data_IF_338594183183
#
_entry.id   IF_338594183183
#
_cell.length_a   1.000
_cell.length_b   1.000
_cell.length_c   1.000
_cell.angle_alpha   90.00
_cell.angle_beta   90.00
_cell.angle_gamma   90.00
#
_symmetry.space_group_name_H-M   'P 1'
#
loop_
_entity.id
_entity.type
_entity.pdbx_description
1 polymer ?
#
# COMPACT_ATOMS: atom_id res chain seq x y z
N UNK A 1 -24.15 -40.09 36.03
CA UNK A 1 -23.83 -39.30 34.34
C UNK A 1 -24.30 -39.93 33.69
N UNK A 2 -25.76 -39.61 32.59
CA UNK A 2 -26.24 -40.26 31.76
C UNK A 2 -25.25 -40.73 30.54
N UNK A 3 -24.85 -41.92 30.22
CA UNK A 3 -24.01 -42.63 28.89
C UNK A 3 -24.74 -42.43 27.71
N UNK A 4 -26.14 -41.84 27.42
CA UNK A 4 -26.84 -42.05 26.16
C UNK A 4 -27.11 -40.97 26.13
N UNK A 5 -26.71 -39.99 25.77
CA UNK A 5 -26.76 -37.97 25.16
C UNK A 5 -26.19 -38.77 23.71
N UNK A 6 -27.15 -38.24 23.00
CA UNK A 6 -26.59 -37.94 21.73
C UNK A 6 -27.28 -36.96 21.29
N UNK A 7 -26.62 -35.97 20.83
CA UNK A 7 -26.64 -34.75 20.15
C UNK A 7 -26.69 -34.52 18.82
N UNK A 8 -27.62 -34.70 18.19
CA UNK A 8 -27.30 -34.36 16.45
C UNK A 8 -28.29 -33.65 15.95
N UNK A 9 -26.66 -33.04 15.29
CA UNK A 9 -26.22 -31.22 15.00
C UNK A 9 -27.44 -31.11 13.88
N UNK A 10 -28.48 -30.47 13.15
CA UNK A 10 -29.03 -30.33 12.05
C UNK A 10 -28.23 -29.66 11.11
N UNK A 11 -27.88 -30.22 10.31
CA UNK A 11 -27.04 -29.21 8.70
C UNK A 11 -27.83 -28.41 8.25
N UNK A 12 -27.68 -27.16 8.22
CA UNK A 12 -28.83 -26.02 7.42
C UNK A 12 -28.67 -26.50 5.83
N UNK A 13 -29.82 -26.96 5.62
CA UNK A 13 -29.60 -27.51 3.85
C UNK A 13 -29.93 -26.25 3.40
N UNK A 14 -30.75 -25.26 3.52
CA UNK A 14 -30.42 -24.05 2.82
C UNK A 14 -29.49 -22.62 3.64
N UNK A 15 -28.58 -22.16 2.77
CA UNK A 15 -27.95 -21.55 3.79
C UNK A 15 -28.39 -19.52 2.45
N UNK A 16 -29.05 -18.95 3.19
CA UNK A 16 -29.28 -17.92 2.87
C UNK A 16 -28.14 -16.66 2.93
N UNK A 17 -26.97 -16.62 1.48
CA UNK A 17 -26.28 -15.54 1.85
C UNK A 17 -26.52 -13.85 1.96
N UNK A 18 -27.30 -13.57 2.83
CA UNK A 18 -27.30 -12.12 2.70
C UNK A 18 -26.27 -11.32 3.54
N UNK A 19 -25.44 -11.54 3.69
CA UNK A 19 -23.99 -10.89 3.78
C UNK A 19 -23.60 -10.96 2.58
N UNK A 20 -22.66 -9.10 2.94
CA UNK A 20 -21.82 -8.88 1.29
C UNK A 20 -20.19 -9.49 1.36
N UNK A 21 -20.16 -10.59 1.42
CA UNK A 21 -19.17 -11.89 1.79
C UNK A 21 -18.47 -11.39 0.33
N UNK A 22 -19.24 -11.92 -0.91
CA UNK A 22 -18.68 -11.98 -1.95
C UNK A 22 -18.38 -10.67 -2.84
N UNK A 23 -18.81 -9.42 -2.14
CA UNK A 23 -18.10 -7.98 -2.49
C UNK A 23 -17.33 -7.91 -1.83
N UNK A 24 -17.01 -8.00 -0.72
CA UNK A 24 -16.07 -8.01 0.13
C UNK A 24 -15.06 -8.46 -0.33
N UNK A 25 -14.81 -9.90 -1.13
CA UNK A 25 -14.25 -10.86 -1.38
C UNK A 25 -13.86 -9.53 -2.99
N UNK A 26 -14.06 -9.71 -3.71
CA UNK A 26 -14.04 -9.04 -4.71
C UNK A 26 -12.99 -7.57 -5.15
N UNK A 27 -13.90 -6.55 -3.78
CA UNK A 27 -13.57 -5.37 -3.35
C UNK A 27 -11.59 -5.76 -3.04
N UNK A 28 -11.68 -6.71 -2.29
CA UNK A 28 -9.91 -7.02 -1.80
C UNK A 28 -9.09 -7.61 -3.24
N UNK A 29 -9.83 -8.54 -3.83
CA UNK A 29 -9.01 -8.98 -4.75
C UNK A 29 -8.29 -7.75 -5.83
N UNK A 30 -9.74 -7.20 -6.60
CA UNK A 30 -9.11 -5.96 -6.97
C UNK A 30 -8.14 -4.77 -6.26
N UNK A 31 -8.27 -4.35 -5.12
CA UNK A 31 -7.25 -4.04 -4.42
C UNK A 31 -6.20 -4.74 -4.60
N UNK A 32 -5.71 -5.76 -4.12
CA UNK A 32 -4.39 -6.53 -4.19
C UNK A 32 -3.84 -6.56 -5.91
N UNK A 33 -5.28 -6.77 -6.46
CA UNK A 33 -4.38 -6.61 -8.44
C UNK A 33 -4.01 -5.08 -8.60
N UNK A 34 -4.28 -3.99 -7.98
CA UNK A 34 -3.86 -2.82 -8.16
C UNK A 34 -2.49 -2.70 -7.50
N UNK A 35 -2.41 -3.00 -6.61
CA UNK A 35 -1.33 -3.01 -5.72
C UNK A 35 -0.05 -3.46 -6.34
N UNK A 36 -0.14 -5.01 -6.95
CA UNK A 36 0.59 -6.17 -7.48
C UNK A 36 0.66 -5.02 -9.36
N UNK A 37 -0.09 -5.25 -10.18
CA UNK A 37 0.12 -4.30 -11.29
C UNK A 37 1.03 -2.81 -11.15
N UNK A 38 0.90 -1.69 -9.81
CA UNK A 38 1.88 -0.75 -9.90
C UNK A 38 3.43 -1.51 -9.27
N UNK A 39 3.45 -2.31 -8.63
CA UNK A 39 4.71 -2.99 -7.94
C UNK A 39 5.23 -4.10 -9.12
N UNK A 40 4.94 -4.66 -10.34
CA UNK A 40 5.42 -5.22 -11.08
C UNK A 40 5.57 -4.62 -12.65
N UNK A 41 4.47 -4.42 -12.81
CA UNK A 41 4.12 -3.02 -13.99
C UNK A 41 4.97 -1.82 -14.34
N UNK A 42 5.26 -1.23 -12.94
CA UNK A 42 5.57 -0.20 -12.95
C UNK A 42 6.55 -0.13 -12.27
N UNK A 43 6.58 -0.08 -10.85
CA UNK A 43 8.33 0.09 -10.11
C UNK A 43 9.46 -0.85 -10.70
N UNK A 44 8.78 -2.72 -10.97
CA UNK A 44 9.96 -3.53 -11.11
C UNK A 44 10.02 -3.56 -12.45
N UNK A 45 9.28 -2.65 -13.26
CA UNK A 45 9.31 -2.34 -14.79
C UNK A 45 10.62 -1.26 -15.03
N UNK A 46 10.89 -0.40 -14.54
CA UNK A 46 11.65 0.73 -14.32
C UNK A 46 12.77 0.56 -13.96
N UNK A 47 12.60 0.18 -12.62
CA UNK A 47 13.89 -0.15 -11.40
C UNK A 47 14.89 -1.36 -11.60
N UNK A 48 14.03 -2.54 -12.21
CA UNK A 48 14.44 -3.79 -12.00
C UNK A 48 15.14 -4.62 -10.96
N UNK A 49 16.40 -4.36 -10.67
CA UNK A 49 17.24 -5.07 -9.03
C UNK A 49 17.78 -3.75 -8.69
N UNK A 50 17.38 -2.56 -9.38
CA UNK A 50 17.34 -1.11 -8.28
C UNK A 50 16.74 -0.57 -7.83
N UNK A 51 15.60 -1.60 -7.53
CA UNK A 51 14.62 -1.74 -6.48
C UNK A 51 14.55 -2.55 -5.71
N UNK A 52 13.94 -2.42 -4.16
CA UNK A 52 13.64 -3.13 -2.87
C UNK A 52 12.43 -2.81 -2.62
N UNK A 53 11.63 -3.81 -2.41
CA UNK A 53 10.83 -3.56 -1.49
C UNK A 53 10.92 -4.08 -0.28
N UNK A 54 10.69 -3.01 0.60
CA UNK A 54 11.24 -2.97 2.13
C UNK A 54 9.88 -3.04 2.93
N UNK A 55 8.65 -2.71 2.60
CA UNK A 55 7.71 -3.25 3.39
C UNK A 55 6.20 -2.92 2.22
N UNK A 56 5.43 -3.70 2.89
CA UNK A 56 3.94 -3.70 2.31
C UNK A 56 2.88 -3.55 3.27
N UNK A 57 1.95 -2.49 3.55
CA UNK A 57 1.05 -2.86 4.43
C UNK A 57 -0.51 -2.65 3.03
N UNK A 58 -1.69 -2.70 3.44
CA UNK A 58 -2.79 -2.61 2.88
C UNK A 58 -3.39 -2.21 1.51
N UNK A 59 -2.19 -0.53 2.06
CA UNK A 59 -2.36 0.12 0.99
C UNK A 59 -1.43 0.85 0.46
N UNK A 60 -0.10 0.37 1.33
CA UNK A 60 1.21 1.31 1.32
C UNK A 60 1.88 0.22 0.84
N UNK A 61 3.30 0.76 0.52
CA UNK A 61 4.46 0.17 -0.34
C UNK A 61 5.81 1.21 -0.15
N UNK A 62 6.80 0.59 0.75
CA UNK A 62 7.97 1.03 0.91
C UNK A 62 9.00 0.70 0.11
N UNK A 63 9.67 1.38 -0.63
CA UNK A 63 10.88 1.32 -1.74
C UNK A 63 12.13 1.92 -1.46
N UNK A 64 13.27 0.88 -1.26
CA UNK A 64 14.69 1.27 -1.63
C UNK A 64 15.02 1.28 -3.32
N UNK A 65 15.11 2.52 -3.68
CA UNK A 65 15.22 2.34 -4.72
C UNK A 65 16.87 3.12 -4.71
N UNK A 66 17.65 2.64 -6.13
CA UNK A 66 18.71 2.81 -6.10
C UNK A 66 18.81 4.01 -7.80
N UNK A 67 18.91 4.98 -7.70
CA UNK A 67 18.17 6.03 -9.16
C UNK A 67 19.30 7.28 -8.82
N UNK A 68 19.78 8.32 -9.81
CA UNK A 68 20.44 9.53 -9.64
C UNK A 68 19.03 10.27 -8.92
N UNK A 69 17.82 10.79 -9.15
CA UNK A 69 17.02 11.48 -8.77
C UNK A 69 15.37 10.62 -8.99
N UNK A 70 15.59 10.50 -7.94
CA UNK A 70 13.89 9.67 -7.49
C UNK A 70 12.51 10.41 -8.47
N UNK A 71 12.91 12.08 -7.99
CA UNK A 71 11.55 12.75 -8.27
C UNK A 71 11.55 12.89 -9.97
N UNK A 72 12.36 13.40 -10.31
CA UNK A 72 12.82 13.39 -12.24
C UNK A 72 11.78 11.85 -12.28
N UNK A 73 12.24 10.82 -12.25
CA UNK A 73 11.97 9.72 -12.79
C UNK A 73 10.18 9.28 -12.14
N UNK A 74 9.76 10.09 -11.06
CA UNK A 74 8.65 9.79 -10.56
C UNK A 74 7.48 10.95 -11.65
N UNK A 75 8.65 11.94 -11.79
CA UNK A 75 7.87 12.89 -13.35
C UNK A 75 7.58 12.30 -14.50
N UNK A 76 8.33 11.51 -14.71
CA UNK A 76 8.36 10.49 -16.06
C UNK A 76 7.52 9.72 -16.16
N UNK A 77 7.43 8.77 -14.90
CA UNK A 77 6.53 7.61 -14.14
C UNK A 77 4.90 7.96 -14.82
N UNK A 78 4.97 9.12 -14.03
CA UNK A 78 3.59 10.10 -13.25
C UNK A 78 3.06 10.31 -15.11
N UNK A 79 3.61 11.14 -15.75
CA UNK A 79 2.90 11.99 -17.26
C UNK A 79 2.95 10.44 -18.01
N UNK A 80 3.51 9.59 -17.69
CA UNK A 80 3.27 8.02 -18.59
C UNK A 80 2.33 7.61 -18.27
N UNK A 81 1.92 7.15 -16.92
CA UNK A 81 1.14 6.23 -16.31
C UNK A 81 0.14 6.87 -15.76
N UNK A 82 0.46 8.25 -15.53
CA UNK A 82 -0.88 9.29 -14.76
C UNK A 82 -1.46 8.06 -13.12
N UNK A 83 -0.51 7.83 -12.74
CA UNK A 83 -0.17 6.91 -11.58
C UNK A 83 -0.57 8.07 -10.33
N UNK A 84 -0.20 8.59 -10.55
CA UNK A 84 0.08 9.05 -8.88
C UNK A 84 -0.70 10.90 -8.37
N UNK A 85 -1.15 11.13 -7.25
CA UNK A 85 -1.58 11.69 -6.83
C UNK A 85 -0.77 12.68 -5.93
N UNK A 86 -0.33 13.98 -6.85
CA UNK A 86 0.62 15.11 -6.19
C UNK A 86 0.22 15.84 -5.42
N UNK A 87 -1.47 16.12 -5.44
CA UNK A 87 -2.13 17.19 -4.93
C UNK A 87 -1.70 17.77 -3.71
N UNK A 88 -1.05 16.67 -2.80
CA UNK A 88 -0.52 16.75 -1.28
C UNK A 88 0.58 17.80 -1.34
N UNK A 89 1.49 18.22 -2.10
CA UNK A 89 3.19 18.41 -2.74
C UNK A 89 3.19 20.28 -2.16
N UNK A 90 3.40 21.02 -2.20
CA UNK A 90 3.48 22.26 -1.92
C UNK A 90 3.66 22.87 -2.85
N UNK A 91 2.79 23.68 -3.57
CA UNK A 91 2.01 24.32 -4.47
C UNK A 91 2.87 25.43 -5.72
N UNK A 92 4.22 25.38 -4.95
CA UNK A 92 5.29 26.12 -5.70
C UNK A 92 6.67 24.85 -6.13
N UNK A 93 6.39 23.87 -5.90
CA UNK A 93 6.44 22.79 -6.29
C UNK A 93 6.78 22.39 -7.33
N UNK A 94 7.45 21.91 -8.62
CA UNK A 94 7.51 21.53 -10.26
C UNK A 94 6.69 20.08 -10.01
N UNK A 95 6.29 19.74 -8.99
CA UNK A 95 5.97 18.13 -9.18
C UNK A 95 4.10 18.44 -9.04
N UNK A 96 3.88 19.24 -8.05
CA UNK A 96 2.75 19.46 -8.02
C UNK A 96 1.16 19.38 -8.99
N UNK A 97 0.57 18.66 -8.99
CA UNK A 97 -0.50 18.49 -9.27
C UNK A 97 -1.86 18.19 -8.83
N UNK A 98 -3.14 18.65 -8.98
CA UNK A 98 -4.15 18.75 -8.82
C UNK A 98 -5.11 17.81 -9.63
N UNK A 99 -4.45 16.91 -10.92
CA UNK A 99 -5.01 16.42 -11.82
C UNK A 99 -6.22 14.96 -10.99
N UNK A 100 -5.15 14.34 -10.13
CA UNK A 100 -5.70 13.10 -9.66
C UNK A 100 -6.08 12.77 -8.40
N UNK A 101 -6.27 14.54 -8.01
CA UNK A 101 -6.78 14.56 -6.34
C UNK A 101 -7.96 13.69 -5.62
N UNK A 102 -7.37 12.31 -4.73
CA UNK A 102 -8.67 11.80 -4.56
C UNK A 102 -9.01 10.93 -5.42
N UNK A 103 -8.53 10.42 -6.40
CA UNK A 103 -8.81 9.76 -7.58
C UNK A 103 -8.38 8.42 -7.04
N UNK A 104 -9.19 7.25 -7.33
CA UNK A 104 -9.52 5.61 -6.67
C UNK A 104 -8.05 5.35 -7.34
N UNK A 105 -7.41 4.59 -6.84
CA UNK A 105 -6.33 3.66 -7.26
C UNK A 105 -4.84 4.92 -7.94
N UNK A 106 -5.08 5.63 -7.52
CA UNK A 106 -3.87 6.59 -7.66
C UNK A 106 -3.39 6.63 -6.04
N UNK A 107 -1.70 6.71 -6.60
CA UNK A 107 -0.65 6.59 -5.28
C UNK A 107 -0.13 7.71 -4.98
N UNK A 108 -0.17 8.34 -3.63
CA UNK A 108 0.46 8.92 -3.18
C UNK A 108 1.35 9.30 -2.29
N UNK A 109 2.61 9.78 -2.65
CA UNK A 109 3.73 10.16 -1.68
C UNK A 109 3.51 10.42 -0.31
N UNK A 110 3.59 9.85 0.86
CA UNK A 110 3.45 9.57 2.15
C UNK A 110 4.40 10.54 2.95
N UNK A 111 5.71 10.78 1.92
CA UNK A 111 6.84 11.30 2.60
C UNK A 111 6.81 12.74 2.56
N UNK A 112 6.16 13.43 1.41
CA UNK A 112 5.80 14.83 1.22
C UNK A 112 7.14 15.21 0.43
N UNK A 113 7.49 14.81 -0.60
CA UNK A 113 8.94 14.92 -0.96
C UNK A 113 10.12 14.97 -0.34
N UNK A 114 9.92 14.63 0.59
CA UNK A 114 11.07 14.45 1.94
C UNK A 114 11.78 12.92 1.57
N UNK A 115 12.53 12.41 1.00
CA UNK A 115 13.29 11.53 0.92
C UNK A 115 13.81 10.41 2.25
N UNK A 116 13.34 9.61 2.46
CA UNK A 116 13.38 8.82 3.89
C UNK A 116 14.82 8.32 3.33
N UNK A 117 15.99 8.24 4.50
CA UNK A 117 17.02 8.21 4.66
C UNK A 117 17.67 6.52 5.57
N UNK A 118 16.36 6.82 6.39
CA UNK A 118 16.85 5.27 7.45
C UNK A 118 15.28 4.88 7.40
N UNK A 119 15.29 3.46 7.47
CA UNK A 119 14.01 2.41 7.41
C UNK A 119 14.48 1.26 8.39
N UNK A 120 13.95 0.63 9.47
CA UNK A 120 13.96 -0.80 10.09
C UNK A 120 12.54 -0.71 10.39
N UNK A 121 12.69 -2.33 10.05
CA UNK A 121 11.27 -2.75 9.84
C UNK A 121 11.34 -4.27 10.47
N UNK A 122 11.02 -4.28 11.62
CA UNK A 122 11.12 -5.49 12.36
C UNK A 122 10.29 -7.06 12.40
N UNK A 123 8.80 -6.31 11.99
CA UNK A 123 7.71 -7.32 11.44
C UNK A 123 6.12 -6.72 11.22
N UNK A 124 5.30 -7.04 10.68
CA UNK A 124 4.40 -6.46 10.31
C UNK A 124 3.54 -6.13 11.18
N UNK A 125 3.26 -4.67 10.37
CA UNK A 125 3.01 -3.43 11.28
C UNK A 125 3.94 -2.86 12.58
N UNK A 126 5.37 -3.09 12.37
CA UNK A 126 6.14 -3.00 13.24
C UNK A 126 7.29 -2.18 12.70
N UNK A 127 7.31 -0.86 12.09
CA UNK A 127 8.82 0.06 11.55
C UNK A 127 8.92 1.37 12.03
N UNK A 128 9.75 1.96 11.82
CA UNK A 128 10.12 2.55 12.09
C UNK A 128 11.23 3.58 10.95
N UNK A 129 10.85 4.95 10.65
CA UNK A 129 11.46 5.53 9.16
C UNK A 129 12.17 6.95 9.72
N UNK A 130 13.52 7.24 9.18
CA UNK A 130 13.53 8.61 9.35
C UNK A 130 13.88 9.64 7.66
N UNK A 131 13.54 10.54 8.20
CA UNK A 131 13.25 11.54 6.58
C UNK A 131 14.64 12.12 6.85
N UNK A 132 15.24 12.91 5.60
CA UNK A 132 16.35 13.89 5.48
C UNK A 132 15.62 15.25 6.25
N UNK A 133 14.75 15.74 6.51
CA UNK A 133 14.36 16.95 7.38
C UNK A 133 14.54 16.66 8.54
N UNK A 134 14.93 15.39 9.32
CA UNK A 134 15.10 14.87 10.93
C UNK A 134 13.54 14.56 11.20
N UNK A 135 12.51 14.70 10.18
CA UNK A 135 11.18 13.88 10.53
C UNK A 135 11.09 12.49 10.39
N UNK A 136 10.35 12.08 10.94
CA UNK A 136 10.23 10.67 10.75
C UNK A 136 8.83 10.21 11.26
N UNK A 137 8.57 8.63 11.32
CA UNK A 137 7.64 7.63 12.00
C UNK A 137 8.10 6.83 12.65
N UNK A 138 7.51 6.12 13.43
CA UNK A 138 6.89 5.18 14.19
C UNK A 138 5.90 4.16 14.12
N UNK A 139 5.73 3.28 13.93
CA UNK A 139 4.57 2.62 13.76
C UNK A 139 4.97 1.02 14.68
N UNK A 140 4.08 0.68 16.09
CA UNK A 140 4.51 -0.72 16.17
C UNK A 140 2.80 -1.12 16.86
N UNK A 141 2.52 -1.82 16.11
CA UNK A 141 0.72 -2.18 16.43
C UNK A 141 1.10 -4.09 16.67
N UNK A 142 0.51 -4.19 17.85
CA UNK A 142 -0.01 -5.56 19.22
C UNK A 142 1.43 -5.56 19.90
N UNK A 143 1.80 -4.36 20.43
CA UNK A 143 2.76 -4.52 21.89
C UNK A 143 1.91 -3.65 22.74
N UNK A 144 2.55 -4.31 23.39
CA UNK A 144 1.64 -3.97 25.44
C UNK A 144 2.93 -3.74 26.42
#
# INVERSE_FOLDING_TARGET
MNENLIVVKRMKEVLTLNKPCYAGMSILDLSKTLMYDFHYNTIKKEYGDRSRLLFTDTDSLMYELKTDDVYEDFKTIGEEKNCWDNSDYPKDSPYYSAHNKKVIGKFKDEAEGVPVIEFVGLRSKMYSYVKENGGGGMTAKGVK
#
